data_IF_906016415796
#
_entry.id   IF_906016415796
#
_cell.length_a   1.000
_cell.length_b   1.000
_cell.length_c   1.000
_cell.angle_alpha   90.00
_cell.angle_beta   90.00
_cell.angle_gamma   90.00
#
_symmetry.space_group_name_H-M   'P 1'
#
loop_
_entity.id
_entity.type
_entity.pdbx_description
1 polymer ?
#
# COMPACT_ATOMS: atom_id res chain seq x y z
N UNK A 1 -5.64 -22.36 2.56
CA UNK A 1 -4.75 -21.68 1.88
C UNK A 1 -4.19 -22.09 0.55
N UNK A 2 -4.39 -20.67 -0.44
CA UNK A 2 -3.98 -20.72 -1.33
C UNK A 2 -2.44 -20.22 -2.48
N UNK A 3 -2.07 -19.13 -1.02
CA UNK A 3 -1.24 -18.39 -1.42
C UNK A 3 0.10 -19.00 -0.92
N UNK A 4 1.38 -18.42 -1.01
CA UNK A 4 2.42 -18.24 -0.70
C UNK A 4 3.21 -16.84 -0.40
N UNK A 5 3.41 -16.14 0.42
CA UNK A 5 3.97 -14.98 0.44
C UNK A 5 5.39 -15.05 0.31
N UNK A 6 6.28 -14.39 -1.07
CA UNK A 6 7.49 -14.56 -1.30
C UNK A 6 8.13 -13.20 -1.58
N UNK A 7 7.24 -11.71 -1.23
CA UNK A 7 8.16 -10.95 -0.79
C UNK A 7 9.05 -10.13 0.53
N UNK A 8 10.36 -10.75 0.04
CA UNK A 8 11.08 -11.19 0.85
C UNK A 8 11.16 -10.06 1.28
N UNK A 9 11.90 -8.71 0.96
CA UNK A 9 12.33 -7.60 1.23
C UNK A 9 10.86 -7.17 2.46
N UNK A 10 9.87 -7.37 1.63
CA UNK A 10 8.18 -7.26 2.67
C UNK A 10 8.34 -7.77 3.85
N UNK A 11 8.48 -8.87 3.99
CA UNK A 11 8.68 -9.61 4.80
C UNK A 11 9.97 -9.52 6.40
N UNK A 12 10.78 -9.12 5.79
CA UNK A 12 12.10 -8.53 7.01
C UNK A 12 11.42 -7.45 7.09
N UNK A 13 11.44 -6.53 6.18
CA UNK A 13 10.81 -5.13 6.97
C UNK A 13 9.57 -5.37 7.89
N UNK A 14 8.68 -6.31 7.90
CA UNK A 14 7.15 -6.60 8.44
C UNK A 14 7.86 -7.13 9.54
N UNK A 15 8.59 -8.49 9.84
CA UNK A 15 8.88 -8.82 10.69
C UNK A 15 10.42 -7.54 11.54
N UNK A 16 11.32 -7.58 11.22
CA UNK A 16 12.13 -6.27 11.57
C UNK A 16 11.10 -5.15 12.58
N UNK A 17 10.30 -4.78 11.98
CA UNK A 17 9.58 -3.48 12.49
C UNK A 17 8.33 -3.82 13.45
N UNK A 18 7.67 -5.04 13.34
CA UNK A 18 7.44 -5.66 14.62
C UNK A 18 7.66 -6.36 15.93
N UNK A 19 9.08 -6.56 15.54
CA UNK A 19 9.91 -7.12 16.07
C UNK A 19 10.66 -6.49 17.33
N UNK A 20 10.82 -4.66 16.42
CA UNK A 20 11.22 -3.57 16.99
C UNK A 20 10.59 -2.53 18.07
N UNK A 21 9.20 -3.02 17.56
CA UNK A 21 7.68 -2.58 18.01
C UNK A 21 7.57 -2.88 19.66
N UNK A 22 7.81 -4.30 19.34
CA UNK A 22 7.73 -5.42 20.50
C UNK A 22 8.52 -5.04 22.08
N UNK A 23 9.52 -5.13 21.38
CA UNK A 23 10.99 -5.08 22.38
C UNK A 23 11.19 -3.56 22.75
N UNK A 24 10.50 -2.52 21.77
CA UNK A 24 10.74 -0.87 22.53
C UNK A 24 9.64 -0.82 23.39
N UNK A 25 8.81 -1.52 23.27
CA UNK A 25 7.44 -1.18 23.87
C UNK A 25 7.75 -1.57 25.59
N UNK A 26 7.98 -3.53 24.91
CA UNK A 26 8.72 -4.35 26.15
C UNK A 26 9.60 -4.54 25.90
N UNK A 27 10.82 -3.73 26.71
CA UNK A 27 12.22 -4.15 26.64
C UNK A 27 12.81 -5.54 27.62
N UNK A 28 11.66 -6.16 28.37
CA UNK A 28 11.76 -7.48 29.20
C UNK A 28 11.62 -8.56 28.04
N UNK A 29 10.64 -8.35 26.95
CA UNK A 29 10.76 -9.49 26.25
C UNK A 29 11.94 -10.06 25.16
N UNK A 30 12.96 -10.23 25.75
CA UNK A 30 14.05 -10.11 24.80
C UNK A 30 14.42 -11.64 25.35
N UNK A 31 13.57 -12.50 24.23
CA UNK A 31 13.72 -13.89 24.36
C UNK A 31 13.33 -14.53 23.03
N UNK A 32 13.68 -15.98 22.95
CA UNK A 32 13.92 -16.46 21.25
C UNK A 32 12.58 -16.65 21.48
N UNK A 33 11.85 -17.54 22.71
CA UNK A 33 10.25 -18.05 22.19
C UNK A 33 9.49 -16.45 22.07
N UNK A 34 9.89 -15.13 22.00
CA UNK A 34 9.14 -14.09 21.86
C UNK A 34 9.60 -13.99 19.96
N UNK A 35 10.42 -14.12 19.50
CA UNK A 35 10.79 -14.16 18.32
C UNK A 35 9.54 -15.20 17.50
N UNK A 36 10.05 -17.10 18.34
CA UNK A 36 9.35 -17.84 17.59
C UNK A 36 7.63 -17.86 17.51
N UNK A 37 6.81 -17.01 18.67
CA UNK A 37 5.59 -16.79 18.57
C UNK A 37 5.50 -15.45 17.36
N UNK A 38 6.43 -14.41 17.59
CA UNK A 38 5.79 -13.20 16.24
C UNK A 38 6.15 -13.80 14.82
N UNK A 39 6.53 -14.67 14.34
CA UNK A 39 7.21 -15.66 13.05
C UNK A 39 6.02 -16.49 12.91
N UNK A 40 5.48 -17.29 13.62
CA UNK A 40 3.44 -17.59 13.79
C UNK A 40 2.51 -17.23 13.62
N UNK A 41 2.70 -16.06 13.98
CA UNK A 41 1.68 -15.00 13.70
C UNK A 41 1.72 -14.27 12.53
N UNK A 42 3.26 -13.86 12.36
CA UNK A 42 3.61 -13.16 10.88
C UNK A 42 3.30 -14.06 9.76
N UNK A 43 3.57 -15.66 10.18
CA UNK A 43 3.60 -16.49 8.72
C UNK A 43 2.00 -16.77 8.56
N UNK A 44 1.24 -16.76 9.53
CA UNK A 44 -0.41 -16.40 9.70
C UNK A 44 -0.63 -15.56 8.93
N UNK A 45 -0.20 -14.38 9.39
CA UNK A 45 -1.12 -12.90 8.93
C UNK A 45 -0.30 -12.77 7.21
N UNK A 46 0.37 -13.57 6.66
CA UNK A 46 1.31 -13.47 6.04
C UNK A 46 0.14 -14.49 4.39
N UNK A 47 -0.21 -15.63 5.53
CA UNK A 47 -0.94 -16.80 4.88
C UNK A 47 -2.37 -16.19 4.22
N UNK A 48 -3.17 -15.94 5.79
CA UNK A 48 -4.34 -16.09 5.71
C UNK A 48 -4.51 -14.38 5.11
N UNK A 49 -3.87 -13.20 5.37
CA UNK A 49 -3.98 -11.75 4.44
C UNK A 49 -4.21 -11.66 2.58
N UNK A 50 -2.95 -12.67 2.29
CA UNK A 50 -2.95 -13.20 0.98
C UNK A 50 -3.43 -13.74 0.38
N UNK A 51 -4.28 -14.88 1.10
CA UNK A 51 -5.43 -15.63 0.34
C UNK A 51 -6.53 -14.50 0.32
N UNK A 52 -6.76 -13.97 1.09
CA UNK A 52 -8.10 -12.60 0.82
C UNK A 52 -8.04 -12.40 -0.19
N UNK A 53 -6.93 -11.41 -0.68
CA UNK A 53 -6.58 -10.96 -2.19
C UNK A 53 -7.21 -11.74 -3.21
N UNK A 54 -7.05 -12.81 -2.87
CA UNK A 54 -7.16 -13.96 -4.55
C UNK A 54 -8.23 -13.21 -5.57
N UNK A 55 -9.60 -13.40 -5.03
CA UNK A 55 -10.54 -12.97 -5.92
C UNK A 55 -10.20 -11.70 -6.33
N UNK A 56 -10.17 -10.94 -5.38
CA UNK A 56 -9.81 -9.62 -5.87
C UNK A 56 -8.97 -9.20 -7.15
N UNK A 57 -7.91 -10.22 -7.27
CA UNK A 57 -6.34 -10.13 -8.08
C UNK A 57 -7.16 -10.45 -9.01
N UNK A 58 -7.75 -11.88 -9.50
CA UNK A 58 -8.35 -12.81 -10.08
C UNK A 58 -9.69 -11.89 -10.97
N UNK A 59 -10.10 -11.29 -10.41
CA UNK A 59 -11.34 -10.36 -10.63
C UNK A 59 -10.53 -9.16 -11.87
N UNK A 60 -9.39 -8.58 -11.23
CA UNK A 60 -8.64 -7.19 -11.85
C UNK A 60 -7.89 -7.31 -12.77
N UNK A 61 -7.27 -8.82 -12.89
CA UNK A 61 -6.03 -9.02 -13.63
C UNK A 61 -6.75 -10.47 -14.70
N UNK A 62 -8.35 -10.96 -14.97
CA UNK A 62 -8.52 -11.52 -15.75
C UNK A 62 -8.13 -12.99 -15.92
N UNK A 63 -7.93 -13.12 -14.70
CA UNK A 63 -7.34 -14.42 -13.84
C UNK A 63 -6.11 -14.85 -14.40
N UNK A 64 -5.43 -14.04 -13.71
CA UNK A 64 -3.74 -13.67 -14.00
C UNK A 64 -3.11 -14.81 -12.86
N UNK A 65 -3.65 -15.45 -12.14
CA UNK A 65 -3.42 -16.76 -11.42
C UNK A 65 -2.25 -16.05 -10.15
N UNK A 66 -1.90 -15.10 -9.73
CA UNK A 66 -1.35 -14.47 -8.78
C UNK A 66 -1.92 -13.57 -7.39
N UNK A 67 -1.82 -13.61 -6.44
CA UNK A 67 -2.21 -13.04 -5.29
C UNK A 67 -1.37 -11.80 -4.59
N UNK A 68 -1.86 -11.00 -3.88
CA UNK A 68 -1.03 -9.58 -3.62
C UNK A 68 -0.87 -10.55 -2.64
N UNK A 69 0.69 -10.13 -2.39
CA UNK A 69 2.12 -10.47 -1.23
C UNK A 69 2.55 -9.29 -0.33
N UNK A 70 1.82 -8.13 0.07
CA UNK A 70 2.06 -6.66 0.29
C UNK A 70 1.76 -6.28 1.78
N UNK A 71 2.26 -4.68 2.15
CA UNK A 71 1.94 -4.32 3.17
C UNK A 71 0.16 -3.86 3.40
N UNK A 72 -0.43 -3.78 1.91
CA UNK A 72 -1.52 -3.47 2.30
C UNK A 72 -2.79 -4.35 1.84
N UNK A 73 -2.40 -5.80 1.83
CA UNK A 73 -3.45 -7.04 1.49
C UNK A 73 -4.77 -6.45 2.50
N UNK A 74 -5.34 -5.94 3.61
CA UNK A 74 -6.61 -5.94 4.26
C UNK A 74 -7.18 -5.02 3.83
N UNK A 75 -6.64 -3.91 3.43
CA UNK A 75 -7.04 -3.12 2.66
C UNK A 75 -7.65 -3.22 1.54
N UNK A 76 -6.80 -3.70 0.84
CA UNK A 76 -7.61 -4.46 -0.80
C UNK A 76 -8.74 -5.53 -0.22
N UNK A 77 -8.94 -6.39 0.56
CA UNK A 77 -9.33 -6.79 0.51
C UNK A 77 -11.15 -6.20 0.86
N UNK A 78 -11.07 -5.39 1.96
CA UNK A 78 -12.01 -4.36 2.55
C UNK A 78 -12.39 -3.55 1.30
N UNK A 79 -11.93 -2.80 0.12
CA UNK A 79 -11.91 -2.05 -0.54
C UNK A 79 -12.48 -3.11 -1.85
N UNK A 80 -12.47 -3.75 -2.19
CA UNK A 80 -13.04 -5.29 -2.83
C UNK A 80 -14.47 -5.35 -2.51
N UNK A 81 -14.88 -5.70 -1.32
CA UNK A 81 -16.23 -5.78 -0.32
C UNK A 81 -16.72 -4.68 -0.74
N UNK A 82 -16.30 -3.65 -0.32
CA UNK A 82 -17.04 -2.01 -0.52
C UNK A 82 -17.11 -1.27 -1.62
N UNK A 83 -16.45 -1.30 -2.47
CA UNK A 83 -16.51 -1.06 -3.72
C UNK A 83 -17.43 -0.90 -4.87
N UNK A 84 -18.22 -1.89 -4.65
CA UNK A 84 -19.35 -2.19 -5.95
C UNK A 84 -20.67 -1.58 -4.78
N UNK A 85 -20.28 -1.05 -3.66
CA UNK A 85 -21.80 -0.32 -2.84
C UNK A 85 -21.57 1.07 -2.87
N UNK A 86 -20.76 1.81 -3.34
CA UNK A 86 -19.82 3.05 -3.53
C UNK A 86 -19.64 3.12 -4.71
N UNK A 87 -19.17 2.51 -5.71
CA UNK A 87 -19.01 2.85 -6.74
C UNK A 87 -19.47 2.55 -8.28
N UNK A 88 -19.41 2.99 -9.02
CA UNK A 88 -19.97 2.62 -10.31
C UNK A 88 -18.90 1.85 -11.35
N UNK A 89 -18.68 0.57 -11.81
CA UNK A 89 -17.67 -0.09 -12.61
C UNK A 89 -17.14 0.68 -14.10
N UNK A 90 -18.39 1.32 -14.51
CA UNK A 90 -18.53 2.16 -15.39
C UNK A 90 -18.00 3.34 -16.01
N UNK A 91 -17.60 4.02 -14.21
CA UNK A 91 -16.89 4.78 -14.13
C UNK A 91 -15.35 4.82 -13.58
N UNK A 92 -14.69 3.34 -14.20
CA UNK A 92 -13.62 3.23 -13.93
C UNK A 92 -12.42 4.58 -14.43
N UNK A 93 -11.41 4.87 -13.80
CA UNK A 93 -10.45 6.03 -14.34
C UNK A 93 -10.07 5.36 -15.62
N UNK A 94 -9.56 4.18 -15.63
CA UNK A 94 -9.29 3.68 -16.75
C UNK A 94 -9.83 3.69 -18.06
N UNK A 95 -11.07 3.75 -18.38
CA UNK A 95 -11.94 3.96 -19.02
C UNK A 95 -12.72 5.42 -19.33
N UNK A 96 -12.05 6.60 -18.71
CA UNK A 96 -12.28 8.05 -18.35
C UNK A 96 -11.46 8.68 -19.92
N UNK A 97 -12.92 9.04 -20.60
CA UNK A 97 -11.98 9.37 -21.80
C UNK A 97 -12.19 11.49 -21.30
N UNK A 98 -11.40 12.48 -21.07
CA UNK A 98 -11.89 13.64 -20.91
C UNK A 98 -11.77 14.13 -22.48
N UNK A 99 -12.75 15.17 -22.65
CA UNK A 99 -13.05 15.98 -24.04
C UNK A 99 -11.94 17.73 -23.81
N UNK A 100 -11.55 17.30 -25.13
CA UNK A 100 -10.83 18.79 -25.49
C UNK A 100 -9.32 18.43 -25.48
N UNK A 101 -8.55 19.66 -24.69
CA UNK A 101 -7.40 19.87 -24.37
C UNK A 101 -6.96 18.62 -22.98
N UNK A 102 -7.72 18.16 -22.42
CA UNK A 102 -8.03 17.45 -21.14
C UNK A 102 -7.84 15.88 -21.08
N UNK A 103 -7.57 15.77 -22.71
CA UNK A 103 -7.57 14.27 -23.27
C UNK A 103 -6.31 13.93 -23.17
N UNK A 104 -5.40 15.04 -22.97
CA UNK A 104 -3.37 14.69 -22.59
C UNK A 104 -3.49 13.66 -21.19
N UNK A 105 -4.59 14.12 -20.47
CA UNK A 105 -4.32 13.30 -19.00
C UNK A 105 -5.04 12.05 -19.15
N UNK A 106 -5.55 11.38 -20.17
CA UNK A 106 -5.92 9.83 -20.32
C UNK A 106 -4.16 9.27 -20.78
N UNK A 107 -2.88 9.36 -21.04
CA UNK A 107 -2.03 9.31 -21.08
C UNK A 107 -1.55 9.14 -19.57
N UNK A 108 -1.48 8.30 -18.44
CA UNK A 108 -1.14 7.71 -17.38
C UNK A 108 0.52 8.64 -17.02
N UNK A 109 1.30 8.57 -17.84
CA UNK A 109 2.93 9.14 -17.30
C UNK A 109 2.24 10.60 -17.29
N UNK A 110 1.42 11.44 -18.32
CA UNK A 110 1.52 12.82 -18.42
C UNK A 110 0.67 13.01 -16.86
N UNK A 111 -0.55 12.05 -17.15
CA UNK A 111 -1.22 12.60 -15.76
C UNK A 111 -0.86 12.13 -14.40
N UNK A 112 -0.04 10.95 -14.19
CA UNK A 112 0.67 11.34 -12.98
C UNK A 112 1.60 12.15 -12.88
N UNK A 113 2.75 12.47 -13.76
CA UNK A 113 3.63 13.77 -13.58
C UNK A 113 2.78 14.59 -12.89
N UNK A 114 1.94 15.00 -13.64
CA UNK A 114 1.02 17.07 -13.56
C UNK A 114 0.63 16.19 -12.03
N UNK A 115 -0.42 15.64 -11.69
CA UNK A 115 -0.97 15.41 -10.66
C UNK A 115 0.40 15.57 -9.33
N UNK A 116 1.55 14.67 -9.89
CA UNK A 116 2.70 14.72 -8.58
C UNK A 116 3.28 15.60 -8.73
N UNK A 117 3.38 16.30 -9.93
CA UNK A 117 3.80 17.70 -9.51
C UNK A 117 3.25 19.08 -9.16
N UNK A 118 1.88 19.32 -8.78
CA UNK A 118 0.93 19.50 -8.00
C UNK A 118 1.09 19.34 -6.94
N UNK A 119 0.58 18.12 -6.54
CA UNK A 119 0.99 17.43 -4.60
C UNK A 119 1.64 18.28 -3.94
N UNK A 120 2.72 17.80 -4.74
CA UNK A 120 4.46 17.90 -4.04
C UNK A 120 4.92 19.34 -4.34
N UNK A 121 4.55 20.40 -5.46
CA UNK A 121 4.22 21.56 -5.43
C UNK A 121 3.26 22.43 -4.16
N UNK A 122 2.46 22.07 -4.01
CA UNK A 122 1.44 22.49 -2.96
C UNK A 122 2.40 22.15 -1.49
N UNK A 123 2.53 20.84 -1.23
CA UNK A 123 2.78 20.87 -0.14
C UNK A 123 4.32 21.41 0.31
N UNK A 124 5.03 21.76 -0.83
CA UNK A 124 6.12 22.42 -0.86
C UNK A 124 5.60 23.99 -0.65
N UNK A 125 5.14 24.64 -1.33
CA UNK A 125 4.56 26.17 -0.90
C UNK A 125 3.76 25.91 0.65
N UNK A 126 3.13 24.99 1.05
CA UNK A 126 2.79 25.34 2.84
C UNK A 126 3.56 25.01 3.64
N UNK A 127 4.32 24.34 3.39
CA UNK A 127 5.92 23.61 4.28
C UNK A 127 7.20 24.43 4.13
N UNK A 128 7.38 24.01 3.45
CA UNK A 128 8.72 25.28 2.90
C UNK A 128 9.17 26.07 3.14
N UNK A 129 8.06 27.54 3.27
CA UNK A 129 8.52 28.86 3.88
C UNK A 129 8.56 28.61 5.28
N UNK A 130 8.35 28.24 6.52
CA UNK A 130 8.87 28.01 7.41
C UNK A 130 9.67 27.43 7.97
N UNK A 131 10.15 26.00 7.22
CA UNK A 131 11.04 24.89 7.05
C UNK A 131 12.40 25.67 6.26
N UNK A 132 12.36 26.29 5.45
CA UNK A 132 13.66 27.63 4.80
C UNK A 132 13.99 28.76 5.67
N UNK A 133 12.81 29.66 6.14
CA UNK A 133 13.10 30.62 7.43
C UNK A 133 13.42 30.13 8.36
N UNK A 134 13.88 28.75 8.43
CA UNK A 134 14.27 27.82 9.82
C UNK A 134 15.70 27.32 9.46
N UNK A 135 15.86 27.02 8.29
CA UNK A 135 17.17 26.58 7.87
C UNK A 135 18.09 28.26 7.62
N UNK A 136 17.80 29.23 7.39
CA UNK A 136 18.23 30.12 6.30
C UNK A 136 18.94 31.40 8.00
N UNK A 137 18.05 31.00 9.53
CA UNK A 137 18.30 31.51 10.27
C UNK A 137 19.54 31.07 11.63
N UNK A 138 20.24 30.19 10.71
CA UNK A 138 21.90 29.93 11.32
C UNK A 138 22.89 29.90 10.73
#
# INVERSE_FOLDING_TARGET
VRTVFITGHIMVQQSSTVLWLVLFCFPQLQDTKVVAMLGLLLGTYWAVASNLTVEACQELTEGGGFAIGHQQMFGVWLTDKIAGKVGNKEKSIEYLELPGFLSIFNDNVVATGTLMMLFFGAIMLILVPDLLHKIDAG
#
